data_IF_570984558388
#
_entry.id   IF_570984558388
#
_cell.length_a   1.000
_cell.length_b   1.000
_cell.length_c   1.000
_cell.angle_alpha   90.00
_cell.angle_beta   90.00
_cell.angle_gamma   90.00
#
_symmetry.space_group_name_H-M   'P 1'
#
loop_
_entity.id
_entity.type
_entity.pdbx_description
1 polymer ?
#
# COMPACT_ATOMS: atom_id res chain seq x y z
N UNK A 1 4.87 -24.04 21.96
CA UNK A 1 4.09 -23.53 20.95
C UNK A 1 2.74 -24.08 20.78
N UNK A 2 1.29 -23.35 20.86
CA UNK A 2 0.40 -24.32 20.78
C UNK A 2 -0.10 -23.78 19.45
N UNK A 3 -0.74 -24.61 18.50
CA UNK A 3 -1.29 -24.93 17.52
C UNK A 3 -1.97 -23.44 17.02
N UNK A 4 -2.97 -23.12 18.14
CA UNK A 4 -3.72 -22.34 17.97
C UNK A 4 -2.86 -20.46 17.43
N UNK A 5 -2.32 -20.49 18.68
CA UNK A 5 -1.35 -19.38 18.58
C UNK A 5 -0.68 -19.38 17.19
N UNK A 6 -0.12 -20.26 16.51
CA UNK A 6 0.55 -19.89 15.69
C UNK A 6 -0.67 -20.35 14.19
N UNK A 7 -1.97 -20.58 13.86
CA UNK A 7 -2.52 -20.28 12.97
C UNK A 7 -2.98 -18.94 13.18
N UNK A 8 -3.51 -18.28 14.48
CA UNK A 8 -3.71 -16.66 14.35
C UNK A 8 -3.01 -15.68 14.14
N UNK A 9 -1.36 -15.78 14.16
CA UNK A 9 -0.09 -15.43 13.45
C UNK A 9 -0.17 -15.49 12.20
N UNK A 10 -0.55 -16.27 11.31
CA UNK A 10 -0.34 -16.77 10.19
C UNK A 10 -1.90 -15.93 9.88
N UNK A 11 -2.92 -15.68 10.19
CA UNK A 11 -3.98 -15.14 9.81
C UNK A 11 -3.68 -13.59 9.61
N UNK A 12 -3.65 -13.28 10.97
CA UNK A 12 -2.98 -11.71 11.13
C UNK A 12 -1.76 -11.44 9.93
N UNK A 13 -0.99 -12.14 9.69
CA UNK A 13 0.21 -12.07 8.18
C UNK A 13 -0.69 -11.48 7.06
N UNK A 14 -1.06 -12.62 6.89
CA UNK A 14 -2.40 -12.67 5.52
C UNK A 14 -3.28 -11.36 5.45
N UNK A 15 -3.97 -11.17 6.59
CA UNK A 15 -4.11 -9.58 6.72
C UNK A 15 -3.72 -8.82 6.04
N UNK A 16 -3.00 -8.75 6.62
CA UNK A 16 -1.57 -7.36 7.12
C UNK A 16 -1.04 -7.13 5.52
N UNK A 17 -0.58 -8.58 4.81
CA UNK A 17 -0.84 -8.57 3.33
C UNK A 17 -1.82 -7.73 2.64
N UNK A 18 -3.26 -8.57 2.82
CA UNK A 18 -4.16 -8.21 2.18
C UNK A 18 -4.16 -6.70 1.97
N UNK A 19 -4.21 -5.82 3.10
CA UNK A 19 -4.24 -4.34 3.73
C UNK A 19 -3.41 -3.66 3.16
N UNK A 20 -1.96 -4.19 3.00
CA UNK A 20 -1.10 -3.44 2.29
C UNK A 20 -1.34 -3.78 0.91
N UNK A 21 -1.60 -4.52 0.23
CA UNK A 21 -2.14 -4.91 -1.19
C UNK A 21 -2.79 -3.76 -1.37
N UNK A 22 -4.16 -3.41 -0.91
CA UNK A 22 -5.28 -2.54 -0.89
C UNK A 22 -4.87 -1.65 -0.68
N UNK A 23 -4.07 -0.93 0.34
CA UNK A 23 -3.72 0.34 0.17
C UNK A 23 -2.88 0.71 -0.75
N UNK A 24 -1.86 0.02 -1.66
CA UNK A 24 -0.96 0.04 -2.95
C UNK A 24 -1.76 0.20 -3.43
N UNK A 25 -2.92 -0.17 -3.76
CA UNK A 25 -3.90 -0.35 -5.20
C UNK A 25 -4.49 0.83 -4.57
N UNK A 26 -4.87 1.54 -3.77
CA UNK A 26 -5.65 3.26 -3.47
C UNK A 26 -4.46 3.70 -4.04
N UNK A 27 -3.09 4.02 -3.15
CA UNK A 27 -2.01 5.06 -3.36
C UNK A 27 -1.98 5.35 -4.89
N UNK A 28 -1.90 3.65 -5.84
CA UNK A 28 -1.59 4.05 -7.14
C UNK A 28 -2.73 5.22 -8.06
N UNK A 29 -4.09 4.67 -7.41
CA UNK A 29 -5.13 4.80 -7.94
C UNK A 29 -5.05 6.75 -7.77
N UNK A 30 -5.27 6.97 -6.43
CA UNK A 30 -4.70 8.38 -5.85
C UNK A 30 -4.30 9.20 -6.75
N UNK A 31 -2.54 8.71 -7.09
CA UNK A 31 -1.62 9.24 -7.84
C UNK A 31 -1.88 9.15 -9.67
N UNK A 32 -2.75 8.30 -10.09
CA UNK A 32 -2.96 8.07 -11.33
C UNK A 32 -4.01 9.35 -11.25
N UNK A 33 -5.02 9.76 -10.31
CA UNK A 33 -6.04 10.48 -10.45
C UNK A 33 -5.79 12.09 -10.67
N UNK A 34 -4.24 12.11 -9.84
CA UNK A 34 -3.38 13.40 -9.92
C UNK A 34 -3.20 14.04 -11.15
N UNK A 35 -1.97 12.62 -11.68
CA UNK A 35 -1.12 12.67 -12.61
C UNK A 35 -1.96 12.77 -13.91
N UNK A 36 -2.96 12.05 -14.38
CA UNK A 36 -3.78 11.86 -15.62
C UNK A 36 -5.28 12.79 -15.98
N UNK A 37 -5.43 12.54 -14.77
CA UNK A 37 -7.25 13.36 -14.61
C UNK A 37 -6.84 15.03 -14.32
N UNK A 38 -5.42 15.06 -13.70
CA UNK A 38 -5.23 16.64 -13.00
C UNK A 38 -6.53 16.91 -12.28
N UNK A 39 -6.63 16.14 -11.08
CA UNK A 39 -7.51 16.34 -10.22
C UNK A 39 -6.91 16.68 -8.80
N UNK A 40 -7.42 17.87 -8.51
CA UNK A 40 -6.86 18.11 -7.24
C UNK A 40 -6.96 17.22 -6.15
N UNK A 41 -5.94 16.83 -5.39
CA UNK A 41 -6.31 16.11 -4.43
C UNK A 41 -5.93 16.45 -3.06
N UNK A 42 -5.77 18.00 -2.79
CA UNK A 42 -5.21 18.74 -2.22
C UNK A 42 -3.94 18.46 -1.09
N UNK A 43 -3.14 17.33 -1.29
CA UNK A 43 -1.88 17.04 -0.95
C UNK A 43 -1.31 18.15 -0.49
N UNK A 44 -0.34 17.85 0.46
CA UNK A 44 0.78 18.86 1.03
C UNK A 44 1.91 18.10 -0.07
N UNK A 45 2.98 18.92 0.18
CA UNK A 45 4.61 18.43 -0.36
C UNK A 45 4.66 17.13 0.68
N UNK A 46 4.57 17.04 0.99
CA UNK A 46 4.96 15.81 2.28
C UNK A 46 4.41 14.21 2.00
N UNK A 47 3.18 15.13 2.26
CA UNK A 47 2.05 13.51 1.73
C UNK A 47 2.41 13.13 0.35
N UNK A 48 2.24 14.32 -0.73
CA UNK A 48 2.70 14.02 -1.95
C UNK A 48 4.03 12.53 -1.50
N UNK A 49 4.79 13.19 -1.20
CA UNK A 49 6.20 12.80 -1.10
C UNK A 49 6.36 11.10 -0.58
N UNK A 50 5.11 11.20 0.26
CA UNK A 50 4.80 9.53 1.21
C UNK A 50 4.55 9.06 0.27
N UNK A 51 3.10 9.08 -0.49
CA UNK A 51 2.48 8.63 -1.05
C UNK A 51 3.78 8.43 -2.66
N UNK A 52 4.08 8.86 -2.99
CA UNK A 52 4.23 8.74 -4.60
C UNK A 52 6.00 7.54 -3.87
N UNK A 53 6.75 7.79 -3.04
CA UNK A 53 7.45 7.10 -2.29
C UNK A 53 7.17 5.76 -1.75
N UNK A 54 5.70 5.50 -1.61
CA UNK A 54 5.51 4.58 -0.83
C UNK A 54 5.13 3.38 -2.10
N UNK A 55 4.31 4.00 -3.38
CA UNK A 55 3.73 3.24 -4.69
C UNK A 55 5.28 3.28 -5.52
N UNK A 56 6.62 3.85 -5.25
CA UNK A 56 7.77 3.37 -5.78
C UNK A 56 8.47 1.85 -4.76
N UNK A 57 8.55 2.46 -3.93
CA UNK A 57 9.08 1.33 -3.07
C UNK A 57 8.64 -0.16 -3.07
N UNK A 58 7.18 -0.15 -3.78
CA UNK A 58 6.62 -1.10 -3.55
C UNK A 58 6.87 -2.03 -5.31
N UNK A 59 7.23 -1.17 -6.02
CA UNK A 59 7.69 -1.05 -7.72
C UNK A 59 9.03 -2.20 -7.31
N UNK A 60 9.81 -1.98 -6.85
CA UNK A 60 11.29 -2.36 -6.11
C UNK A 60 11.56 -3.66 -5.90
N UNK A 61 10.45 -4.12 -5.16
CA UNK A 61 10.01 -5.36 -4.52
C UNK A 61 9.83 -6.12 -5.88
N UNK A 62 10.52 -7.25 -6.29
CA UNK A 62 10.42 -8.30 -7.28
C UNK A 62 9.44 -9.47 -6.79
N UNK A 63 8.45 -9.64 -7.55
CA UNK A 63 7.54 -10.54 -7.37
C UNK A 63 8.02 -11.74 -7.24
N UNK A 64 8.27 -12.57 -6.79
CA UNK A 64 9.16 -13.84 -5.98
C UNK A 64 7.87 -15.01 -6.32
#
# INVERSE_FOLDING_TARGET
MNELAYKLYKREQITRFEADDSLLLFANEMVLLKDKDHIDLFWDEDEEDLIRGYVEASKSIPLN
#
